data_IF_580178482935
#
_entry.id   IF_580178482935
#
_cell.length_a   1.000
_cell.length_b   1.000
_cell.length_c   1.000
_cell.angle_alpha   90.00
_cell.angle_beta   90.00
_cell.angle_gamma   90.00
#
_symmetry.space_group_name_H-M   'P 1'
#
loop_
_entity.id
_entity.type
_entity.pdbx_description
1 polymer ?
#
# COMPACT_ATOMS: atom_id res chain seq x y z
N UNK A 1 18.80 5.13 -17.24
CA UNK A 1 17.64 5.26 -17.40
C UNK A 1 16.85 6.30 -17.07
N UNK A 2 16.36 7.73 -17.37
CA UNK A 2 15.55 8.81 -17.34
C UNK A 2 14.11 8.59 -16.93
N UNK A 3 13.56 8.14 -15.86
CA UNK A 3 12.11 8.25 -15.33
C UNK A 3 11.65 9.41 -14.99
N UNK A 4 10.30 9.80 -15.98
CA UNK A 4 9.84 10.97 -16.18
C UNK A 4 9.27 11.46 -15.08
N UNK A 5 8.81 9.89 -14.19
CA UNK A 5 8.03 10.35 -13.30
C UNK A 5 9.02 10.39 -11.47
N UNK A 6 8.43 11.53 -11.04
CA UNK A 6 9.18 11.36 -9.83
C UNK A 6 8.54 10.47 -8.84
N UNK A 7 9.14 9.40 -8.25
CA UNK A 7 8.22 9.16 -7.01
C UNK A 7 8.29 10.42 -5.24
N UNK A 8 7.61 9.31 -4.22
CA UNK A 8 7.38 9.86 -3.32
C UNK A 8 7.92 9.34 -2.17
N UNK A 9 8.28 9.50 -1.15
CA UNK A 9 8.48 8.69 -0.04
C UNK A 9 6.91 8.42 0.53
N UNK A 10 6.64 7.16 1.08
CA UNK A 10 5.64 6.17 1.86
C UNK A 10 5.81 5.83 2.97
N UNK A 11 5.35 5.69 3.87
CA UNK A 11 6.10 4.70 4.80
C UNK A 11 4.82 3.27 5.12
N UNK A 12 5.26 2.16 5.30
CA UNK A 12 4.34 0.88 4.90
C UNK A 12 4.57 0.10 5.99
N UNK A 13 3.25 0.49 7.61
CA UNK A 13 3.35 0.02 8.17
C UNK A 13 2.73 -1.87 8.17
N UNK A 14 2.97 -2.20 9.14
CA UNK A 14 2.65 -3.39 9.72
C UNK A 14 2.38 -4.05 11.12
N UNK A 15 1.08 -4.21 11.31
CA UNK A 15 1.27 -5.27 12.38
C UNK A 15 0.96 -5.75 12.65
N UNK A 16 1.32 -7.23 13.12
CA UNK A 16 1.67 -8.54 13.38
C UNK A 16 1.05 -8.80 15.16
N UNK A 17 -0.10 -9.80 15.20
CA UNK A 17 -0.93 -10.16 16.46
C UNK A 17 0.32 -10.61 16.91
N UNK A 18 0.76 -11.37 17.70
CA UNK A 18 0.73 -12.52 18.92
C UNK A 18 -0.01 -12.85 19.30
N UNK A 19 -0.26 -14.12 18.57
CA UNK A 19 -1.74 -15.32 19.77
C UNK A 19 -1.41 -16.10 20.71
N UNK A 20 -1.52 -16.20 21.52
CA UNK A 20 -1.43 -17.70 22.58
C UNK A 20 -1.63 -18.78 22.46
N UNK A 21 -1.49 -20.08 22.87
CA UNK A 21 -2.14 -21.24 22.66
C UNK A 21 -3.71 -21.23 22.55
N UNK A 22 -4.37 -20.66 23.12
CA UNK A 22 -6.08 -20.48 23.04
C UNK A 22 -6.51 -19.09 22.47
N UNK A 23 -5.56 -19.00 21.68
CA UNK A 23 -6.02 -17.56 20.35
C UNK A 23 -6.00 -16.19 20.96
N UNK A 24 -6.00 -15.99 21.75
CA UNK A 24 -6.09 -14.56 22.55
C UNK A 24 -4.77 -14.13 22.36
N UNK A 25 -4.87 -12.30 21.80
CA UNK A 25 -3.84 -11.49 21.61
C UNK A 25 -2.94 -11.36 23.03
N UNK A 26 -1.63 -11.58 22.67
CA UNK A 26 -0.64 -11.46 23.76
C UNK A 26 0.60 -10.45 23.44
N UNK A 27 0.85 -9.69 22.26
CA UNK A 27 1.17 -8.68 22.04
C UNK A 27 1.12 -8.32 20.45
N UNK A 28 1.58 -7.07 19.92
CA UNK A 28 1.50 -6.54 19.01
C UNK A 28 2.96 -6.43 18.70
N UNK A 29 3.61 -6.81 17.31
CA UNK A 29 4.63 -6.30 16.80
C UNK A 29 4.12 -5.25 16.12
N UNK A 30 4.91 -4.32 15.86
CA UNK A 30 4.47 -3.22 14.45
C UNK A 30 6.18 -2.87 14.17
N UNK A 31 5.98 -3.18 12.69
CA UNK A 31 7.14 -2.98 11.73
C UNK A 31 6.95 -1.75 10.76
N UNK A 32 7.54 -0.71 10.79
CA UNK A 32 7.47 0.57 10.02
C UNK A 32 8.47 0.60 8.86
N UNK A 33 8.45 0.48 7.66
CA UNK A 33 9.56 0.68 6.53
C UNK A 33 9.11 2.31 5.85
N UNK A 34 10.14 3.22 5.38
CA UNK A 34 10.28 3.68 4.77
C UNK A 34 10.49 3.27 3.49
N UNK A 35 9.73 3.56 2.54
CA UNK A 35 10.03 3.24 1.36
C UNK A 35 9.95 4.70 0.44
N UNK A 36 11.75 4.75 -0.15
CA UNK A 36 11.34 5.70 -1.38
C UNK A 36 10.98 5.51 -3.12
N UNK A 37 11.27 6.58 -3.50
CA UNK A 37 10.57 6.51 -5.03
C UNK A 37 9.47 5.53 -5.36
N UNK A 38 8.10 5.60 -4.57
CA UNK A 38 6.98 5.07 -4.94
C UNK A 38 6.03 6.20 -5.47
N UNK A 39 5.21 5.81 -6.87
CA UNK A 39 4.66 6.16 -7.71
C UNK A 39 3.43 6.43 -6.90
N UNK A 40 2.68 7.69 -6.31
CA UNK A 40 1.61 7.66 -5.89
C UNK A 40 0.66 8.69 -7.10
N UNK A 41 -0.42 7.26 -7.27
CA UNK A 41 -1.50 7.74 -8.39
C UNK A 41 -2.54 8.15 -7.94
N UNK A 42 -3.73 9.32 -7.62
CA UNK A 42 -4.18 9.74 -6.95
C UNK A 42 -5.75 8.26 -8.21
N UNK A 43 -6.56 8.14 -7.06
CA UNK A 43 -7.74 7.12 -7.47
C UNK A 43 -8.52 8.10 -8.23
N UNK A 44 -9.36 7.60 -9.53
CA UNK A 44 -10.84 7.91 -10.14
C UNK A 44 -11.55 8.75 -9.24
N UNK A 45 -12.04 9.97 -9.54
CA UNK A 45 -12.83 10.58 -9.62
C UNK A 45 -14.00 10.42 -9.08
N UNK A 46 -14.35 9.27 -10.53
CA UNK A 46 -15.54 8.79 -9.96
C UNK A 46 -16.14 7.73 -8.86
N UNK A 47 -14.88 7.41 -7.50
CA UNK A 47 -15.37 7.09 -6.74
C UNK A 47 -15.68 7.69 -5.63
N UNK A 48 -15.58 8.82 -5.83
CA UNK A 48 -16.13 10.23 -4.85
C UNK A 48 -17.65 10.35 -5.48
N UNK A 49 -18.42 9.76 -5.75
CA UNK A 49 -20.35 10.00 -5.85
C UNK A 49 -20.72 9.05 -4.75
N UNK A 50 -21.24 9.66 -4.54
CA UNK A 50 -22.28 9.17 -3.19
C UNK A 50 -23.24 8.05 -3.10
N UNK A 51 -23.41 7.78 -4.59
CA UNK A 51 -24.58 6.87 -5.21
C UNK A 51 -23.89 4.96 -4.90
N UNK A 52 -22.49 5.13 -4.31
CA UNK A 52 -22.35 3.74 -3.46
C UNK A 52 -22.25 3.71 -2.16
N UNK A 53 -22.68 3.57 -0.91
CA UNK A 53 -22.17 3.52 0.08
C UNK A 53 -21.70 2.40 0.44
N UNK A 54 -21.66 1.02 -0.23
CA UNK A 54 -20.67 0.10 0.35
C UNK A 54 -19.34 -0.08 -1.19
N UNK A 55 -19.29 0.69 -1.65
CA UNK A 55 -17.94 0.58 -2.76
C UNK A 55 -16.80 1.04 -2.09
N UNK A 56 -15.75 0.39 -2.02
CA UNK A 56 -14.50 0.56 -1.38
C UNK A 56 -13.74 1.74 -2.83
N UNK A 57 -13.97 2.17 -2.11
CA UNK A 57 -13.40 3.88 -2.36
C UNK A 57 -11.75 3.55 -2.61
N UNK A 58 -11.23 3.07 -4.01
CA UNK A 58 -9.71 3.22 -3.92
C UNK A 58 -9.01 4.74 -4.18
N UNK A 59 -8.49 5.09 -3.08
CA UNK A 59 -7.87 6.57 -2.51
C UNK A 59 -6.54 6.87 -3.46
N UNK A 60 -5.67 6.02 -3.34
CA UNK A 60 -4.45 5.82 -4.33
C UNK A 60 -4.47 4.68 -4.97
N UNK A 61 -3.49 4.50 -6.14
CA UNK A 61 -3.08 3.72 -6.53
C UNK A 61 -1.52 3.93 -5.97
N UNK A 62 -0.53 2.80 -5.92
CA UNK A 62 0.88 3.20 -5.58
C UNK A 62 1.53 1.91 -6.33
N UNK A 63 2.56 2.50 -7.12
CA UNK A 63 3.47 1.62 -7.78
C UNK A 63 5.19 1.41 -7.11
N UNK A 64 5.56 0.48 -6.38
CA UNK A 64 6.65 0.60 -5.31
C UNK A 64 7.99 -0.14 -6.53
N UNK A 65 8.72 0.54 -5.86
CA UNK A 65 10.39 -0.16 -6.89
C UNK A 65 10.98 -1.33 -6.44
N UNK A 66 10.96 -1.84 -7.95
CA UNK A 66 11.86 -3.32 -7.69
C UNK A 66 12.71 -3.18 -6.66
N UNK A 67 13.13 -3.83 -5.67
CA UNK A 67 13.83 -4.42 -4.34
C UNK A 67 13.13 -3.72 -3.23
N UNK A 68 11.90 -2.89 -3.47
CA UNK A 68 11.45 -2.82 -1.76
C UNK A 68 11.16 -3.73 -0.97
N UNK A 69 11.82 -4.11 -0.06
CA UNK A 69 11.70 -4.95 0.98
C UNK A 69 10.27 -4.51 1.82
N UNK A 70 9.21 -5.26 1.03
CA UNK A 70 7.92 -4.78 2.06
C UNK A 70 6.69 -5.45 1.83
N UNK A 71 6.21 -6.08 2.88
CA UNK A 71 5.40 -6.91 3.09
C UNK A 71 3.87 -6.09 3.06
N UNK A 72 3.19 -5.93 1.95
CA UNK A 72 1.88 -4.79 1.92
C UNK A 72 0.58 -5.59 2.04
N UNK A 73 0.61 -7.03 2.46
CA UNK A 73 -0.81 -7.63 2.57
C UNK A 73 -0.90 -7.18 4.05
N UNK A 74 -2.42 -6.89 4.67
CA UNK A 74 -2.84 -6.20 5.78
C UNK A 74 -2.08 -5.18 5.95
N UNK A 75 -0.92 -4.60 5.04
CA UNK A 75 -0.27 -3.20 5.33
C UNK A 75 -1.45 -2.19 5.48
N UNK A 76 -0.80 -1.13 6.11
CA UNK A 76 -0.93 0.47 6.37
C UNK A 76 0.09 1.16 5.93
N UNK A 77 -0.37 1.94 5.12
CA UNK A 77 0.40 3.00 3.94
C UNK A 77 -0.07 3.96 4.34
N UNK A 78 1.15 4.89 5.17
CA UNK A 78 0.80 6.38 5.70
C UNK A 78 1.53 6.96 4.00
N UNK A 79 0.44 8.13 3.33
CA UNK A 79 0.91 9.04 1.92
C UNK A 79 0.66 9.96 2.65
N UNK A 80 1.75 10.64 1.96
CA UNK A 80 1.68 12.80 2.93
C UNK A 80 1.25 12.53 4.56
N UNK A 81 0.76 11.89 4.94
CA UNK A 81 0.75 12.34 6.47
C UNK A 81 -0.91 11.35 7.10
N UNK A 82 -1.09 11.18 6.04
CA UNK A 82 -2.85 10.43 5.95
C UNK A 82 -2.46 8.79 5.49
N UNK A 83 -2.89 7.85 6.64
CA UNK A 83 -2.94 6.28 6.79
C UNK A 83 -4.21 5.69 5.69
N UNK A 84 -3.60 5.26 5.23
CA UNK A 84 -4.38 4.21 4.22
C UNK A 84 -4.30 2.76 4.30
N UNK A 85 -5.93 1.87 4.09
CA UNK A 85 -5.31 0.23 4.08
C UNK A 85 -5.14 -0.47 3.10
N UNK A 86 -4.15 -0.80 2.66
CA UNK A 86 -4.13 -1.76 1.38
C UNK A 86 -5.18 -2.67 1.18
N UNK A 87 -5.45 -2.70 -0.49
CA UNK A 87 -6.52 -3.71 -0.78
C UNK A 87 -5.92 -4.80 -1.09
N UNK A 88 -6.37 -5.75 -0.61
CA UNK A 88 -5.88 -7.56 -1.27
C UNK A 88 -4.23 -7.80 -0.58
N UNK A 89 -3.67 -8.36 -1.39
CA UNK A 89 -2.24 -9.34 -1.40
C UNK A 89 -1.55 -8.49 -2.62
N UNK A 90 -1.02 -7.48 -2.66
CA UNK A 90 -0.67 -6.80 -4.18
C UNK A 90 0.47 -8.03 -4.35
N UNK A 91 0.62 -8.58 -5.91
CA UNK A 91 1.63 -9.21 -6.06
C UNK A 91 2.70 -8.50 -7.42
N UNK A 92 3.68 -8.57 -7.32
CA UNK A 92 4.57 -8.50 -8.18
C UNK A 92 4.87 -8.68 -9.27
N UNK A 93 4.96 -7.63 -10.73
CA UNK A 93 4.74 -7.94 -12.18
C UNK A 93 5.91 -9.00 -12.28
N UNK A 94 5.85 -9.71 -13.47
CA UNK A 94 7.24 -10.53 -13.83
C UNK A 94 8.29 -9.87 -14.32
N UNK A 95 9.68 -10.23 -13.88
CA UNK A 95 10.41 -8.92 -13.91
C UNK A 95 10.53 -8.62 -15.16
N UNK A 96 10.91 -9.93 -15.95
CA UNK A 96 10.89 -9.26 -17.40
C UNK A 96 9.98 -8.36 -18.41
N UNK A 97 9.03 -8.11 -17.98
CA UNK A 97 8.39 -7.11 -18.59
C UNK A 97 8.20 -5.97 -18.07
N UNK A 98 8.91 -5.43 -17.06
CA UNK A 98 8.89 -4.29 -16.50
C UNK A 98 10.19 -3.58 -16.81
N UNK A 99 10.66 -2.85 -17.89
CA UNK A 99 11.46 -1.83 -18.44
C UNK A 99 11.81 -1.29 -17.49
N UNK A 100 11.04 -0.41 -16.60
CA UNK A 100 10.99 0.61 -15.66
C UNK A 100 11.35 -0.04 -14.10
N UNK A 101 11.67 0.87 -13.12
CA UNK A 101 12.07 0.80 -11.89
C UNK A 101 11.05 0.08 -10.71
N UNK A 102 10.01 0.09 -11.24
CA UNK A 102 8.56 -0.33 -10.58
C UNK A 102 8.18 -1.50 -10.81
N UNK A 103 7.81 -2.26 -10.05
CA UNK A 103 6.84 -4.05 -10.18
C UNK A 103 6.00 -4.24 -9.20
N UNK A 104 5.77 -3.35 -8.49
CA UNK A 104 4.71 -4.02 -7.47
C UNK A 104 3.36 -2.79 -7.13
N UNK A 105 2.60 -3.03 -7.58
CA UNK A 105 1.26 -1.77 -8.08
C UNK A 105 0.37 -2.77 -6.54
N UNK A 106 -0.18 -1.49 -6.03
CA UNK A 106 -1.32 -1.94 -4.75
C UNK A 106 -1.79 -0.93 -4.79
N UNK A 107 -3.83 -0.72 -4.32
CA UNK A 107 -4.41 -0.39 -4.10
C UNK A 107 -4.95 -0.01 -2.52
N UNK A 108 -4.65 1.59 -2.37
CA UNK A 108 -5.28 1.72 -1.02
C UNK A 108 -6.30 1.99 -0.77
N UNK A 109 -7.22 2.03 0.12
CA UNK A 109 -8.37 2.69 0.38
C UNK A 109 -8.53 3.29 1.79
N UNK A 110 -8.75 4.74 2.21
CA UNK A 110 -9.23 5.55 3.30
C UNK A 110 -9.90 4.63 4.55
N UNK A 111 -9.29 4.07 5.76
CA UNK A 111 -9.88 3.70 6.91
C UNK A 111 -10.51 4.58 7.36
N UNK A 112 -12.10 5.20 7.17
CA UNK A 112 -12.92 6.22 8.06
C UNK A 112 -12.78 5.15 9.03
N UNK A 113 -12.06 5.75 10.44
CA UNK A 113 -12.40 5.22 11.60
C UNK A 113 -14.13 4.75 12.06
#
# INVERSE_FOLDING_TARGET
MMCLISGETVTVRNAVRSLDELGEPTGETVTEVAVDNVVVCPGATADLDSTRPNGVTVAYTLCFPKGADVSLKDATVTVRGTDYKVVGDPKRYTAANTPGPWDLTCEVTRTDG
#
